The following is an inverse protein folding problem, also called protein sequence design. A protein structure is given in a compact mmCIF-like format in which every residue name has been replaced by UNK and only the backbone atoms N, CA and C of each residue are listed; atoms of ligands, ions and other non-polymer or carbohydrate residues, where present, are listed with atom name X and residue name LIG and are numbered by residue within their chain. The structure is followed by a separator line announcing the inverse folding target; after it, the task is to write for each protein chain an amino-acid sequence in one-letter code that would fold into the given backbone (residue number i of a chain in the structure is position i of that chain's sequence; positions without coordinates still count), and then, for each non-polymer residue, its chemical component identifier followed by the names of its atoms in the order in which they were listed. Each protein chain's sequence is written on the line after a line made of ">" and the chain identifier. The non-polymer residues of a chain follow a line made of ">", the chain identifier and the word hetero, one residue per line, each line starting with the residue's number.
data_IF_380741768796
#
_entry.id   IF_380741768796
#
_cell.length_a   1.000
_cell.length_b   1.000
_cell.length_c   1.000
_cell.angle_alpha   90.00
_cell.angle_beta   90.00
_cell.angle_gamma   90.00
#
_symmetry.space_group_name_H-M   'P 1'
#
loop_
_entity.id
_entity.type
_entity.pdbx_description
1 polymer ?
#
# COMPACT_ATOMS: atom_id res chain seq x y z
N UNK A 1 -22.83 -11.00 47.83
CA UNK A 1 -23.26 -12.11 48.51
C UNK A 1 -22.90 -13.34 47.85
N UNK A 2 -21.57 -13.46 48.89
CA UNK A 2 -20.52 -14.84 48.28
C UNK A 2 -21.07 -15.88 48.39
N UNK A 3 -20.89 -16.95 47.87
CA UNK A 3 -21.63 -18.45 47.64
C UNK A 3 -19.59 -19.43 48.78
N UNK A 4 -20.24 -19.45 49.74
CA UNK A 4 -19.65 -20.11 50.74
C UNK A 4 -19.00 -21.98 50.14
N UNK A 5 -17.83 -22.19 49.97
CA UNK A 5 -16.88 -23.16 49.42
C UNK A 5 -17.66 -23.78 50.81
N UNK A 6 -17.93 -25.35 50.04
CA UNK A 6 -18.30 -26.25 50.92
C UNK A 6 -16.99 -27.54 50.68
N UNK A 7 -16.30 -27.68 52.19
CA UNK A 7 -15.15 -28.61 52.28
C UNK A 7 -15.71 -30.14 51.99
N UNK A 8 -15.19 -30.75 51.31
CA UNK A 8 -15.40 -32.26 50.87
C UNK A 8 -14.51 -33.13 52.05
N UNK A 9 -15.35 -33.83 52.57
CA UNK A 9 -14.62 -34.72 53.47
C UNK A 9 -14.07 -35.82 52.86
N UNK A 10 -13.24 -36.24 52.88
CA UNK A 10 -12.45 -37.45 52.29
C UNK A 10 -12.46 -38.74 53.79
N UNK A 11 -13.74 -39.42 53.18
CA UNK A 11 -13.68 -40.93 53.97
C UNK A 11 -12.37 -41.56 53.69
N UNK A 12 -11.46 -42.14 54.73
CA UNK A 12 -10.10 -43.01 54.61
C UNK A 12 -10.93 -44.56 55.08
N UNK A 13 -11.25 -45.15 53.72
CA UNK A 13 -11.71 -46.56 54.10
C UNK A 13 -10.67 -47.30 54.70
N UNK A 14 -11.18 -48.03 55.49
CA UNK A 14 -10.83 -49.22 56.68
C UNK A 14 -9.64 -50.38 55.85
N UNK A 15 -8.68 -50.50 55.98
CA UNK A 15 -8.37 -52.12 55.23
C UNK A 15 -8.46 -52.81 56.17
N UNK A 16 -8.98 -54.14 55.63
CA UNK A 16 -9.03 -55.48 56.55
C UNK A 16 -7.94 -55.93 56.83
N UNK A 17 -7.82 -56.69 58.44
CA UNK A 17 -6.59 -57.23 59.00
C UNK A 17 -6.52 -58.68 58.69
N UNK A 18 -5.33 -58.58 57.73
CA UNK A 18 -4.41 -60.16 57.07
C UNK A 18 -3.66 -60.18 56.64
N UNK A 19 -3.26 -58.83 55.38
CA UNK A 19 -2.63 -59.09 54.63
C UNK A 19 -0.96 -58.87 55.13
N UNK A 20 -0.20 -60.46 55.47
CA UNK A 20 1.34 -59.78 55.42
C UNK A 20 2.24 -59.08 54.28
N UNK A 21 2.67 -58.29 54.87
CA UNK A 21 4.05 -57.47 53.97
C UNK A 21 4.31 -58.24 52.71
N UNK A 22 4.17 -58.38 51.54
CA UNK A 22 5.40 -58.68 50.66
C UNK A 22 6.38 -58.46 50.85
N UNK A 23 7.56 -59.06 51.03
CA UNK A 23 9.16 -58.68 51.05
C UNK A 23 9.49 -57.79 50.16
N UNK A 24 10.09 -56.41 50.47
CA UNK A 24 10.10 -55.12 49.49
C UNK A 24 11.65 -55.70 48.71
N UNK A 25 11.59 -55.92 47.61
CA UNK A 25 12.78 -56.24 46.99
C UNK A 25 13.61 -55.32 47.16
N UNK A 26 14.91 -55.67 47.85
CA UNK A 26 16.22 -55.16 48.23
C UNK A 26 16.90 -54.88 46.82
N UNK A 27 16.63 -53.24 46.93
CA UNK A 27 17.18 -52.37 46.07
C UNK A 27 18.91 -52.57 46.49
N UNK A 28 19.73 -53.04 45.77
CA UNK A 28 20.40 -52.95 45.32
C UNK A 28 21.56 -51.13 45.49
N UNK A 29 22.49 -51.20 46.63
CA UNK A 29 23.16 -49.44 46.61
C UNK A 29 23.43 -49.59 45.17
N UNK A 30 23.11 -48.17 44.31
CA UNK A 30 24.24 -47.84 43.67
C UNK A 30 25.19 -47.59 44.01
N UNK A 31 26.49 -48.41 43.10
CA UNK A 31 27.84 -47.71 43.53
C UNK A 31 28.39 -46.28 43.06
N UNK A 32 28.83 -45.49 43.78
CA UNK A 32 29.22 -43.96 43.37
C UNK A 32 29.71 -43.91 41.99
N UNK A 33 30.49 -44.98 41.40
CA UNK A 33 31.01 -45.32 40.33
C UNK A 33 29.78 -45.13 38.85
N UNK A 34 28.80 -45.89 39.30
CA UNK A 34 27.54 -46.19 38.54
C UNK A 34 26.65 -44.73 38.22
N UNK A 35 26.56 -44.10 39.92
CA UNK A 35 25.79 -42.61 39.61
C UNK A 35 27.27 -41.81 38.63
N UNK A 36 28.33 -41.84 38.74
CA UNK A 36 29.04 -40.61 38.15
C UNK A 36 28.88 -41.00 36.42
N UNK A 37 28.46 -42.27 36.08
CA UNK A 37 28.12 -42.89 34.47
C UNK A 37 27.48 -42.32 34.12
N UNK A 38 25.83 -42.79 34.73
CA UNK A 38 24.23 -42.01 34.63
C UNK A 38 24.47 -40.72 34.31
N UNK A 39 25.18 -39.75 35.06
CA UNK A 39 25.34 -38.62 35.70
C UNK A 39 26.05 -38.32 34.18
N UNK A 40 27.07 -38.45 33.61
CA UNK A 40 27.44 -38.05 32.17
C UNK A 40 26.22 -38.21 31.06
N UNK A 41 26.13 -39.69 31.24
CA UNK A 41 25.54 -39.75 30.06
C UNK A 41 24.37 -38.72 30.30
N UNK A 42 23.41 -38.70 31.48
CA UNK A 42 22.15 -37.85 31.33
C UNK A 42 22.63 -36.69 30.58
N UNK A 43 24.11 -35.64 31.36
CA UNK A 43 24.64 -34.64 30.72
C UNK A 43 24.79 -34.23 29.23
N UNK A 44 25.38 -36.06 28.70
CA UNK A 44 25.81 -35.81 27.68
C UNK A 44 24.43 -35.58 26.72
N UNK A 45 23.11 -36.36 26.91
CA UNK A 45 22.31 -36.37 26.52
C UNK A 45 21.02 -35.17 26.43
N UNK A 46 21.66 -34.59 27.76
CA UNK A 46 21.00 -33.32 27.52
C UNK A 46 21.48 -31.89 26.81
N UNK A 47 22.64 -32.14 26.65
CA UNK A 47 23.64 -31.30 25.60
C UNK A 47 23.18 -31.42 24.41
N UNK A 48 23.29 -32.88 24.00
CA UNK A 48 22.65 -32.81 22.38
C UNK A 48 21.30 -32.73 22.56
N UNK A 49 20.46 -32.76 23.23
CA UNK A 49 18.88 -32.29 23.16
C UNK A 49 18.98 -30.90 22.93
N UNK A 50 19.59 -30.32 24.02
CA UNK A 50 19.77 -28.84 23.53
C UNK A 50 20.55 -28.37 22.11
N UNK A 51 21.42 -28.69 22.04
CA UNK A 51 22.24 -28.35 20.36
C UNK A 51 21.02 -28.83 19.65
N UNK A 52 20.57 -30.19 19.16
CA UNK A 52 19.70 -30.33 18.26
C UNK A 52 18.71 -29.53 18.31
N UNK A 53 18.08 -29.08 19.56
CA UNK A 53 17.17 -28.07 19.76
C UNK A 53 17.30 -26.92 19.12
N UNK A 54 18.70 -26.72 19.01
CA UNK A 54 18.84 -25.23 18.52
C UNK A 54 19.43 -25.17 17.12
N UNK A 55 19.36 -26.04 16.38
CA UNK A 55 19.58 -25.66 15.43
C UNK A 55 18.27 -26.44 14.50
N UNK A 56 17.25 -25.45 14.52
CA UNK A 56 16.36 -25.24 13.94
C UNK A 56 16.91 -24.28 12.69
N UNK A 57 16.78 -25.15 11.63
CA UNK A 57 16.93 -24.65 10.45
C UNK A 57 15.78 -23.49 10.45
N UNK A 58 16.00 -22.14 10.46
CA UNK A 58 15.02 -20.62 10.29
C UNK A 58 14.50 -21.09 8.79
N UNK A 59 13.04 -20.98 8.18
CA UNK A 59 12.75 -21.18 6.93
C UNK A 59 14.04 -20.60 6.00
N UNK A 60 14.96 -20.81 5.33
CA UNK A 60 15.75 -20.37 4.39
C UNK A 60 15.20 -19.31 3.79
N UNK A 61 15.18 -18.38 4.04
CA UNK A 61 14.70 -16.73 3.38
C UNK A 61 14.67 -17.09 2.01
N UNK A 62 14.58 -15.96 0.86
CA UNK A 62 14.73 -15.83 -0.29
C UNK A 62 15.88 -15.28 -0.48
N UNK A 63 16.43 -16.47 -1.49
CA UNK A 63 18.08 -15.74 -1.43
C UNK A 63 18.34 -14.19 -2.03
N UNK A 64 19.28 -13.75 -1.52
CA UNK A 64 20.19 -12.81 -1.53
C UNK A 64 20.79 -12.88 -2.57
N UNK A 65 20.34 -11.98 -3.57
CA UNK A 65 21.21 -11.97 -4.66
C UNK A 65 22.44 -10.50 -5.11
N UNK A 66 22.05 -10.40 -4.16
CA UNK A 66 23.23 -8.55 -4.11
C UNK A 66 22.76 -7.44 -3.15
N UNK A 67 23.59 -6.89 -2.94
CA UNK A 67 23.69 -5.68 -1.87
C UNK A 67 24.37 -4.75 -2.30
N UNK A 68 23.83 -3.24 -1.86
CA UNK A 68 24.64 -1.97 -1.85
C UNK A 68 24.17 -1.05 -1.00
N UNK A 69 25.27 -0.17 -0.79
CA UNK A 69 25.13 1.29 0.51
C UNK A 69 24.36 2.07 -0.34
N UNK A 70 23.25 2.26 0.13
CA UNK A 70 22.44 3.60 -0.54
C UNK A 70 21.38 4.31 1.14
N UNK A 71 22.44 4.98 1.34
CA UNK A 71 21.76 5.30 3.34
C UNK A 71 21.10 6.55 2.76
N UNK A 72 21.06 7.38 1.91
CA UNK A 72 19.71 8.76 1.52
C UNK A 72 19.00 8.06 0.30
N UNK A 73 19.16 7.43 -0.14
CA UNK A 73 18.50 6.59 -1.45
C UNK A 73 16.91 6.19 -1.35
N UNK A 74 16.39 7.17 -2.44
CA UNK A 74 15.14 6.58 -2.82
C UNK A 74 15.38 5.52 -3.88
N UNK A 75 14.32 4.35 -3.85
CA UNK A 75 14.44 3.27 -4.65
C UNK A 75 13.12 3.15 -5.39
N UNK A 76 13.07 2.62 -6.46
CA UNK A 76 12.28 2.18 -7.49
C UNK A 76 12.51 1.03 -8.09
N UNK A 77 11.90 0.10 -8.07
CA UNK A 77 11.44 -1.69 -8.48
C UNK A 77 10.68 -1.59 -9.24
N UNK A 78 10.91 -1.35 -10.52
CA UNK A 78 10.19 -2.01 -11.64
C UNK A 78 10.43 -2.88 -12.76
N UNK A 79 9.87 -4.36 -12.18
CA UNK A 79 9.97 -5.58 -13.30
C UNK A 79 11.45 -5.69 -12.83
N UNK A 80 12.37 -6.24 -13.96
CA UNK A 80 13.85 -6.71 -13.74
C UNK A 80 14.77 -5.19 -13.36
N UNK A 81 14.41 -4.11 -13.26
CA UNK A 81 15.11 -2.96 -12.86
C UNK A 81 14.81 -2.06 -11.47
N UNK A 82 15.77 -1.80 -11.08
CA UNK A 82 16.70 -1.10 -9.98
C UNK A 82 16.71 0.05 -10.10
N UNK A 83 15.73 1.16 -9.86
CA UNK A 83 16.88 2.32 -9.41
C UNK A 83 16.56 3.16 -8.14
N UNK A 84 18.10 3.69 -7.88
CA UNK A 84 18.11 4.46 -7.03
C UNK A 84 18.10 5.80 -7.19
N UNK A 85 17.82 6.64 -6.45
CA UNK A 85 17.82 7.93 -6.73
C UNK A 85 18.94 8.69 -5.03
N UNK A 86 19.98 9.51 -5.51
CA UNK A 86 21.04 10.05 -4.48
C UNK A 86 21.23 11.39 -4.77
N UNK A 87 19.98 12.22 -3.61
CA UNK A 87 20.54 13.64 -3.23
C UNK A 87 21.82 13.90 -3.24
N UNK A 88 22.30 15.03 -4.28
CA UNK A 88 23.69 15.29 -5.01
C UNK A 88 23.74 16.59 -4.89
N UNK A 89 23.43 17.59 -4.72
CA UNK A 89 23.31 19.34 -4.71
C UNK A 89 22.47 19.16 -6.27
N UNK A 90 21.47 17.90 -6.69
CA UNK A 90 20.35 17.99 -7.47
C UNK A 90 20.26 16.46 -7.56
N UNK A 91 20.12 15.77 -8.48
CA UNK A 91 19.49 13.96 -8.31
C UNK A 91 20.37 13.22 -9.24
N UNK A 92 20.51 12.36 -8.40
CA UNK A 92 21.76 11.30 -9.33
C UNK A 92 20.55 10.09 -9.07
N UNK A 93 20.25 9.51 -10.53
CA UNK A 93 19.60 8.61 -10.93
C UNK A 93 20.62 7.12 -11.08
N UNK A 94 20.76 6.00 -11.00
CA UNK A 94 21.24 4.65 -11.21
C UNK A 94 19.96 4.07 -11.46
N UNK A 95 20.43 3.53 -12.66
CA UNK A 95 19.53 2.12 -12.98
C UNK A 95 20.82 0.84 -13.18
N UNK A 96 19.55 -0.46 -12.23
CA UNK A 96 20.72 -1.72 -11.65
C UNK A 96 19.73 -2.51 -12.70
N UNK A 97 20.33 -3.59 -12.98
CA UNK A 97 19.55 -4.74 -12.90
C UNK A 97 19.47 -5.53 -12.21
N UNK A 98 18.17 -6.05 -11.71
CA UNK A 98 17.45 -6.39 -10.43
C UNK A 98 17.91 -7.81 -10.23
N UNK A 99 18.25 -8.67 -10.99
CA UNK A 99 18.66 -10.01 -11.11
C UNK A 99 20.00 -9.83 -10.77
N UNK A 100 20.92 -8.75 -11.09
CA UNK A 100 22.21 -9.35 -11.30
C UNK A 100 23.36 -8.08 -10.14
N UNK A 101 22.80 -6.96 -10.07
CA UNK A 101 23.16 -5.51 -9.57
C UNK A 101 23.95 -5.11 -10.09
N UNK A 102 24.30 -5.71 -11.66
CA UNK A 102 25.08 -4.69 -12.67
C UNK A 102 24.48 -3.55 -13.03
N UNK A 103 25.23 -2.05 -12.80
CA UNK A 103 24.90 -0.78 -13.24
C UNK A 103 24.30 -0.44 -14.52
N UNK A 104 23.54 0.13 -15.19
CA UNK A 104 23.09 -0.03 -16.88
C UNK A 104 23.79 0.99 -17.26
N UNK A 105 22.77 2.26 -16.56
CA UNK A 105 23.67 3.62 -16.87
C UNK A 105 22.94 4.34 -15.59
N UNK A 106 24.10 5.76 -15.73
CA UNK A 106 24.13 6.94 -14.49
C UNK A 106 23.08 8.17 -15.00
N UNK A 107 22.56 9.06 -14.49
CA UNK A 107 22.55 9.98 -14.83
C UNK A 107 22.25 11.33 -13.82
N UNK A 108 23.21 12.20 -13.64
CA UNK A 108 23.23 13.69 -12.48
C UNK A 108 22.17 14.59 -13.13
N UNK A 109 21.40 15.47 -12.75
CA UNK A 109 20.18 16.43 -12.63
C UNK A 109 20.61 17.10 -11.71
N UNK A 110 20.57 18.67 -12.51
CA UNK A 110 20.78 19.87 -11.81
C UNK A 110 19.59 20.05 -10.65
N UNK A 111 18.44 19.36 -10.59
CA UNK A 111 17.13 19.95 -10.48
C UNK A 111 17.30 18.36 -9.02
N UNK A 112 16.30 18.99 -8.33
CA UNK A 112 15.65 18.11 -7.12
C UNK A 112 14.66 17.00 -8.15
N UNK A 113 14.49 16.13 -8.06
CA UNK A 113 13.47 15.05 -8.64
C UNK A 113 12.44 15.19 -7.20
N UNK A 114 11.55 15.43 -7.45
CA UNK A 114 10.22 14.59 -6.27
C UNK A 114 10.32 13.13 -6.02
N UNK A 115 9.89 12.71 -7.49
CA UNK A 115 10.10 11.17 -7.34
C UNK A 115 10.16 10.69 -8.60
N UNK A 116 10.42 9.22 -8.80
CA UNK A 116 10.61 8.50 -10.18
C UNK A 116 8.73 7.85 -10.61
N UNK A 117 8.62 7.67 -11.61
CA UNK A 117 7.45 7.55 -12.21
C UNK A 117 8.09 5.82 -12.99
N UNK A 118 7.43 4.66 -13.38
CA UNK A 118 7.98 3.54 -14.04
C UNK A 118 6.48 2.90 -14.60
N UNK A 119 5.65 4.24 -14.37
CA UNK A 119 4.18 3.82 -14.96
C UNK A 119 4.19 3.14 -16.38
N UNK A 120 4.66 4.04 -17.08
CA UNK A 120 4.97 3.75 -18.18
C UNK A 120 6.19 2.98 -18.94
N UNK A 121 6.49 1.50 -19.68
CA UNK A 121 6.37 0.73 -19.89
C UNK A 121 7.80 1.53 -21.33
N UNK A 122 8.99 1.51 -20.69
CA UNK A 122 9.94 1.77 -21.27
C UNK A 122 10.49 2.99 -21.31
N UNK A 123 9.92 4.12 -20.49
CA UNK A 123 9.84 5.49 -19.88
C UNK A 123 10.05 5.70 -18.82
N UNK A 124 10.87 6.38 -18.41
CA UNK A 124 10.91 6.74 -17.20
C UNK A 124 10.75 8.13 -16.68
N UNK A 125 9.72 8.49 -16.04
CA UNK A 125 9.40 9.73 -15.62
C UNK A 125 9.84 11.03 -14.90
N UNK A 126 10.62 11.68 -14.65
CA UNK A 126 11.46 12.88 -13.50
C UNK A 126 10.90 14.09 -13.16
N UNK A 127 9.61 14.20 -12.15
CA UNK A 127 9.16 15.41 -12.10
C UNK A 127 10.20 16.25 -11.13
N UNK A 128 10.59 17.47 -11.92
CA UNK A 128 11.54 18.63 -11.54
C UNK A 128 10.80 19.37 -10.79
N UNK A 129 11.16 19.65 -9.17
CA UNK A 129 10.58 20.31 -8.43
C UNK A 129 11.13 21.75 -8.64
N UNK A 130 9.86 23.32 -8.56
CA UNK A 130 10.80 24.71 -8.50
C UNK A 130 10.68 24.53 -7.33
N UNK A 131 11.57 25.70 -6.86
CA UNK A 131 11.89 26.12 -5.12
C UNK A 131 10.81 27.02 -5.23
N UNK A 132 8.87 26.35 -5.08
CA UNK A 132 8.29 27.70 -4.47
C UNK A 132 8.27 27.64 -3.18
N UNK A 133 8.07 28.38 -2.53
CA UNK A 133 8.50 28.96 -0.95
C UNK A 133 7.19 28.12 0.03
N UNK A 134 6.85 27.56 -0.21
CA UNK A 134 5.69 26.47 0.71
C UNK A 134 5.58 25.48 0.12
N UNK A 135 5.35 24.72 -0.89
CA UNK A 135 4.95 23.32 -1.67
C UNK A 135 6.05 23.42 -3.01
N UNK A 136 6.51 21.83 -2.72
CA UNK A 136 7.36 21.12 -3.60
C UNK A 136 6.50 20.87 -4.91
N UNK A 137 6.10 22.44 -5.62
CA UNK A 137 5.23 21.72 -7.04
C UNK A 137 6.17 21.63 -8.40
N UNK A 138 5.99 20.63 -8.75
CA UNK A 138 6.47 20.44 -10.12
C UNK A 138 6.31 21.35 -11.33
N UNK A 139 7.55 21.44 -11.51
CA UNK A 139 7.65 22.75 -12.89
C UNK A 139 7.92 21.95 -14.19
N UNK A 140 8.30 21.17 -13.77
CA UNK A 140 8.61 19.94 -15.34
C UNK A 140 8.97 18.83 -15.19
N UNK A 141 8.54 18.42 -16.14
CA UNK A 141 8.99 16.35 -16.29
C UNK A 141 9.72 15.99 -17.42
N UNK A 142 10.80 15.26 -16.74
CA UNK A 142 11.67 14.90 -17.58
C UNK A 142 11.74 13.80 -17.97
N UNK A 143 11.38 13.25 -19.52
CA UNK A 143 11.04 11.80 -19.56
C UNK A 143 12.47 11.33 -20.32
N UNK A 144 12.96 10.15 -19.72
CA UNK A 144 14.22 9.35 -20.03
C UNK A 144 13.89 8.05 -21.16
N UNK A 145 14.63 7.58 -21.55
CA UNK A 145 14.65 6.26 -22.35
C UNK A 145 15.17 5.43 -20.60
N UNK A 146 14.18 4.45 -20.49
CA UNK A 146 14.45 3.43 -19.58
C UNK A 146 15.68 2.53 -19.68
N UNK A 147 15.90 2.10 -20.91
CA UNK A 147 16.95 1.02 -21.29
C UNK A 147 18.55 1.85 -21.40
N UNK A 148 18.63 3.09 -21.59
CA UNK A 148 20.01 3.83 -21.76
C UNK A 148 20.41 5.14 -20.87
N UNK A 149 19.31 5.49 -20.64
CA UNK A 149 18.94 6.87 -19.61
C UNK A 149 18.83 7.99 -20.28
N UNK A 150 19.01 8.18 -21.91
CA UNK A 150 18.76 8.93 -22.80
C UNK A 150 17.45 9.77 -22.47
N UNK A 151 17.74 11.44 -22.94
CA UNK A 151 16.18 12.02 -22.74
C UNK A 151 15.80 12.00 -23.98
N UNK A 152 14.44 11.73 -23.70
CA UNK A 152 13.28 11.20 -24.90
C UNK A 152 13.02 13.28 -25.00
N UNK A 153 12.17 13.55 -24.15
CA UNK A 153 11.53 14.78 -24.27
C UNK A 153 11.79 15.69 -22.42
N UNK A 154 11.28 16.69 -22.67
CA UNK A 154 11.01 17.53 -21.64
C UNK A 154 9.83 18.44 -21.96
N UNK A 155 8.50 18.53 -20.60
CA UNK A 155 7.58 18.96 -20.54
C UNK A 155 7.37 19.89 -19.34
N UNK A 156 6.59 20.78 -19.61
CA UNK A 156 6.18 21.96 -18.01
C UNK A 156 5.19 20.85 -17.76
N UNK A 157 4.79 21.11 -16.10
CA UNK A 157 4.10 20.19 -15.46
C UNK A 157 4.58 18.81 -15.22
N UNK A 158 3.25 18.53 -14.49
CA UNK A 158 3.60 16.92 -13.95
C UNK A 158 2.51 16.03 -14.99
N UNK A 159 3.22 14.92 -14.84
CA UNK A 159 2.65 13.97 -15.18
C UNK A 159 1.46 13.53 -14.20
N UNK A 160 0.03 13.54 -14.66
CA UNK A 160 -1.17 12.88 -13.69
C UNK A 160 -2.17 11.88 -14.14
N UNK A 161 -1.86 11.68 -15.36
CA UNK A 161 -2.63 9.96 -15.58
C UNK A 161 -2.14 9.92 -17.21
N UNK A 162 -2.10 8.33 -17.41
CA UNK A 162 -1.33 7.46 -18.48
C UNK A 162 -3.05 7.22 -19.29
N UNK A 163 -2.44 7.12 -20.52
CA UNK A 163 -3.42 6.76 -21.69
C UNK A 163 -2.32 5.62 -22.59
N UNK A 164 -3.10 5.59 -23.03
CA UNK A 164 -2.78 4.68 -24.49
C UNK A 164 -1.69 5.05 -25.33
N UNK A 165 -0.53 4.83 -25.03
CA UNK A 165 0.54 5.88 -25.80
C UNK A 165 0.44 7.73 -25.59
N UNK A 166 -0.01 7.79 -24.64
CA UNK A 166 -0.39 9.42 -23.76
C UNK A 166 0.05 9.22 -22.90
N UNK A 167 -0.15 10.75 -22.79
CA UNK A 167 0.42 11.23 -20.84
C UNK A 167 -0.68 12.06 -21.05
N UNK A 168 -1.26 12.29 -19.82
CA UNK A 168 -1.80 13.80 -19.25
C UNK A 168 -0.93 14.55 -18.13
N UNK A 169 -0.22 15.69 -18.88
CA UNK A 169 0.26 16.67 -18.11
C UNK A 169 -0.49 17.95 -17.45
N UNK A 170 -0.44 17.45 -16.12
CA UNK A 170 -0.89 19.27 -15.54
C UNK A 170 0.26 20.42 -15.24
N UNK A 171 -0.31 21.73 -15.13
CA UNK A 171 0.39 22.40 -15.12
C UNK A 171 0.01 23.68 -14.00
N UNK A 172 0.21 23.87 -12.85
CA UNK A 172 -0.28 24.02 -12.04
C UNK A 172 0.39 25.83 -11.36
N UNK A 173 -0.62 26.73 -11.38
CA UNK A 173 -0.67 27.89 -11.01
C UNK A 173 0.22 28.01 -9.87
N UNK A 174 1.62 28.60 -9.74
CA UNK A 174 2.13 28.56 -8.74
C UNK A 174 1.68 29.38 -7.36
N UNK A 175 0.91 30.47 -8.16
CA UNK A 175 0.36 31.28 -6.58
C UNK A 175 -1.29 30.78 -5.99
N UNK A 176 -1.77 30.06 -6.95
CA UNK A 176 -3.17 29.52 -6.71
C UNK A 176 -3.13 28.31 -5.77
N UNK A 177 -2.32 27.39 -6.74
CA UNK A 177 -1.68 25.69 -6.32
C UNK A 177 -3.05 25.50 -6.89
N UNK A 178 -3.41 26.10 -8.49
CA UNK A 178 -5.21 25.39 -9.20
C UNK A 178 -4.08 25.34 -10.82
N UNK A 179 -5.29 24.38 -11.21
CA UNK A 179 -4.63 23.50 -12.41
C UNK A 179 -5.01 25.10 -13.37
N UNK A 180 -3.27 25.70 -14.32
CA UNK A 180 -3.92 26.52 -15.53
C UNK A 180 -3.67 26.00 -16.10
N UNK A 181 -3.13 24.61 -16.97
CA UNK A 181 -2.76 23.94 -18.26
C UNK A 181 -3.22 22.91 -17.76
N UNK A 182 -3.86 21.96 -18.90
CA UNK A 182 -3.83 20.62 -18.97
C UNK A 182 -3.36 19.92 -20.73
N UNK A 183 -2.44 19.12 -20.81
CA UNK A 183 -1.86 18.88 -22.54
C UNK A 183 -1.93 17.21 -21.86
N UNK A 184 -2.77 17.15 -23.43
CA UNK A 184 -2.09 15.35 -23.36
C UNK A 184 -0.83 15.59 -24.16
N UNK A 185 -0.37 14.30 -24.33
CA UNK A 185 1.22 14.53 -24.72
C UNK A 185 1.12 13.32 -25.33
N UNK A 186 1.86 12.87 -26.66
CA UNK A 186 2.10 11.43 -26.52
C UNK A 186 3.62 11.40 -25.76
N UNK A 187 3.60 9.69 -25.12
CA UNK A 187 4.49 9.03 -24.86
C UNK A 187 5.80 9.44 -25.26
N UNK A 188 5.62 8.83 -26.35
CA UNK A 188 7.68 8.53 -27.15
C UNK A 188 8.02 9.89 -27.38
N UNK A 189 7.77 10.96 -27.62
CA UNK A 189 7.98 12.23 -28.07
C UNK A 189 7.41 13.21 -27.44
N UNK A 190 6.75 13.33 -26.69
CA UNK A 190 6.33 14.63 -25.80
C UNK A 190 5.08 15.67 -26.45
N UNK A 191 5.11 15.47 -28.01
CA UNK A 191 4.04 16.47 -28.72
C UNK A 191 2.77 16.17 -28.20
N UNK A 192 2.44 17.30 -27.91
CA UNK A 192 1.15 17.91 -27.57
C UNK A 192 0.42 17.50 -28.70
N UNK A 193 -1.05 16.22 -28.60
CA UNK A 193 -1.78 15.95 -28.90
C UNK A 193 -3.38 17.14 -28.87
N UNK A 194 -3.45 17.32 -27.76
CA UNK A 194 -4.67 18.74 -27.48
C UNK A 194 -4.07 19.29 -25.93
N UNK A 195 -4.28 20.43 -26.08
CA UNK A 195 -4.43 21.57 -24.68
C UNK A 195 -5.69 21.86 -23.75
N UNK A 196 -5.83 22.18 -23.10
CA UNK A 196 -6.84 22.33 -22.68
C UNK A 196 -6.61 23.51 -21.46
N UNK A 197 -6.86 24.97 -21.42
CA UNK A 197 -6.81 25.99 -20.46
C UNK A 197 -8.47 26.23 -19.56
N UNK A 198 -8.51 26.13 -18.86
CA UNK A 198 -9.55 26.29 -17.83
C UNK A 198 -9.80 28.19 -17.63
N UNK A 199 -11.02 28.71 -17.86
CA UNK A 199 -11.29 30.17 -18.40
C UNK A 199 -10.85 30.98 -16.48
N UNK A 200 -11.26 29.65 -15.85
CA UNK A 200 -10.06 30.40 -13.96
C UNK A 200 -9.87 28.89 -13.66
N UNK A 201 -8.64 29.19 -13.24
CA UNK A 201 -7.69 28.25 -12.59
C UNK A 201 -8.80 27.05 -11.81
N UNK A 202 -8.47 25.93 -12.33
CA UNK A 202 -9.27 24.81 -12.03
C UNK A 202 -9.31 24.15 -10.33
N UNK A 203 -10.16 23.71 -9.21
CA UNK A 203 -9.48 23.29 -8.09
C UNK A 203 -9.19 21.92 -8.08
N UNK A 204 -9.80 21.48 -8.71
CA UNK A 204 -9.88 20.03 -9.18
C UNK A 204 -10.10 19.36 -10.83
N UNK A 205 -9.70 18.12 -10.45
CA UNK A 205 -9.91 16.87 -11.84
C UNK A 205 -9.92 15.71 -11.80
N UNK A 206 -10.55 14.98 -12.44
CA UNK A 206 -9.66 13.50 -12.40
C UNK A 206 -10.55 13.06 -13.98
N UNK A 207 -10.12 11.49 -14.20
CA UNK A 207 -10.26 10.69 -15.19
C UNK A 207 -10.92 9.63 -14.83
N UNK A 208 -11.75 9.65 -15.94
CA UNK A 208 -13.15 8.38 -15.82
C UNK A 208 -12.51 7.46 -17.09
N UNK A 209 -12.96 6.04 -16.65
CA UNK A 209 -12.85 5.34 -17.84
C UNK A 209 -13.18 3.77 -16.52
N UNK A 210 -12.86 2.54 -17.40
CA UNK A 210 -12.89 1.74 -17.10
C UNK A 210 -11.78 0.84 -16.99
N UNK A 211 -10.64 1.49 -16.89
CA UNK A 211 -9.42 1.40 -16.73
C UNK A 211 -8.58 2.51 -16.13
N UNK A 212 -8.45 2.48 -14.43
CA UNK A 212 -7.59 3.78 -14.89
C UNK A 212 -6.25 4.41 -15.35
N UNK A 213 -5.74 3.28 -15.82
CA UNK A 213 -4.80 3.28 -16.56
C UNK A 213 -4.90 3.84 -18.50
N UNK A 214 -6.60 3.31 -18.58
CA UNK A 214 -6.61 3.88 -19.70
C UNK A 214 -8.11 5.02 -19.72
N UNK A 215 -7.99 5.65 -19.44
CA UNK A 215 -9.19 6.68 -19.17
C UNK A 215 -9.82 7.50 -20.37
N UNK A 216 -11.22 7.33 -20.62
CA UNK A 216 -11.92 7.39 -21.67
C UNK A 216 -12.01 9.24 -21.36
N UNK A 217 -12.31 9.88 -20.38
CA UNK A 217 -12.85 11.21 -20.42
C UNK A 217 -12.09 11.68 -19.06
N UNK A 218 -12.09 13.02 -19.38
CA UNK A 218 -11.23 13.90 -18.50
C UNK A 218 -12.26 14.84 -17.80
N UNK A 219 -12.25 15.22 -16.46
CA UNK A 219 -13.61 15.84 -15.82
C UNK A 219 -12.63 16.89 -14.97
N UNK A 220 -13.22 18.18 -15.42
CA UNK A 220 -12.45 19.33 -14.79
C UNK A 220 -13.26 20.11 -13.76
N UNK A 221 -13.45 21.08 -12.75
CA UNK A 221 -14.06 21.57 -11.97
C UNK A 221 -13.59 22.92 -11.58
N UNK A 222 -14.69 24.06 -11.50
CA UNK A 222 -13.62 25.45 -11.01
C UNK A 222 -14.61 25.19 -9.71
N UNK A 223 -14.27 26.61 -9.06
CA UNK A 223 -14.14 27.33 -7.41
C UNK A 223 -16.12 26.92 -7.71
N UNK A 224 -16.54 27.86 -8.81
CA UNK A 224 -17.83 28.16 -8.43
C UNK A 224 -18.83 27.36 -8.95
N UNK A 225 -18.00 25.75 -9.06
CA UNK A 225 -18.75 24.42 -9.38
C UNK A 225 -19.20 24.04 -10.58
N UNK A 226 -18.42 25.08 -11.84
CA UNK A 226 -18.41 25.21 -13.30
C UNK A 226 -17.51 23.68 -13.51
N UNK A 227 -18.46 22.47 -13.84
CA UNK A 227 -17.83 21.12 -14.41
C UNK A 227 -18.12 21.14 -15.87
N UNK A 228 -16.87 20.83 -16.01
CA UNK A 228 -16.77 20.16 -18.09
C UNK A 228 -16.61 18.79 -17.81
N UNK A 229 -16.74 18.19 -18.32
CA UNK A 229 -16.45 16.56 -19.07
C UNK A 229 -15.91 16.46 -20.17
N UNK A 230 -14.56 16.14 -20.65
CA UNK A 230 -13.82 16.08 -21.89
C UNK A 230 -13.63 14.77 -22.62
N UNK A 231 -13.65 14.21 -23.80
CA UNK A 231 -12.92 13.09 -24.12
C UNK A 231 -11.52 13.17 -23.79
N UNK A 232 -10.66 12.47 -23.35
CA UNK A 232 -9.45 12.07 -22.92
C UNK A 232 -9.09 12.01 -24.43
N UNK A 233 -8.78 11.32 -25.40
CA UNK A 233 -8.43 11.04 -26.50
C UNK A 233 -7.83 12.26 -28.01
N UNK A 234 -8.70 13.47 -27.15
CA UNK A 234 -9.22 14.73 -28.29
C UNK A 234 -9.41 15.84 -27.42
N UNK A 235 -9.97 15.98 -26.17
CA UNK A 235 -10.15 17.46 -25.60
C UNK A 235 -11.59 17.73 -25.65
N UNK A 236 -12.25 16.93 -26.53
CA UNK A 236 -13.48 17.62 -27.22
C UNK A 236 -14.03 17.99 -26.03
N UNK A 237 -15.43 18.92 -25.91
CA UNK A 237 -16.19 19.10 -24.71
C UNK A 237 -17.53 17.77 -25.00
N UNK A 238 -17.93 16.90 -23.97
CA UNK A 238 -18.80 16.03 -23.96
C UNK A 238 -20.18 16.98 -23.32
N UNK A 239 -19.85 17.33 -21.77
CA UNK A 239 -21.04 18.23 -20.88
C UNK A 239 -20.61 19.18 -20.58
N UNK A 240 -20.87 20.39 -19.79
CA UNK A 240 -20.88 21.02 -19.13
C UNK A 240 -21.76 21.60 -18.15
N UNK A 241 -21.44 21.82 -17.03
CA UNK A 241 -22.94 22.49 -15.80
C UNK A 241 -22.33 22.52 -14.71
N UNK A 242 -23.29 23.13 -14.01
CA UNK A 242 -22.41 23.52 -12.42
C UNK A 242 -23.27 22.15 -11.25
N UNK A 243 -21.95 22.35 -10.50
CA UNK A 243 -22.18 21.16 -9.25
C UNK A 243 -22.52 21.95 -8.27
N UNK A 244 -22.78 21.55 -7.01
CA UNK A 244 -22.88 22.22 -6.06
C UNK A 244 -21.45 21.76 -5.44
N UNK A 245 -20.72 23.39 -5.44
CA UNK A 245 -18.93 23.11 -5.23
C UNK A 245 -18.72 24.29 -4.04
N UNK A 246 -19.07 24.01 -2.93
CA UNK A 246 -18.41 24.51 -2.10
C UNK A 246 -17.20 24.57 -1.31
N UNK A 247 -16.09 25.51 -1.64
CA UNK A 247 -14.89 25.15 -0.06
C UNK A 247 -15.08 26.56 0.36
N UNK A 248 -15.22 26.54 1.36
CA UNK A 248 -15.19 27.58 2.59
C UNK A 248 -14.12 28.00 3.00
N UNK A 249 -13.49 28.50 2.70
CA UNK A 249 -11.88 28.79 3.41
C UNK A 249 -12.24 29.77 4.53
N UNK A 250 -12.38 28.93 5.57
CA UNK A 250 -12.56 29.62 7.26
C UNK A 250 -11.94 29.16 8.57
N UNK A 251 -11.92 29.54 9.24
CA UNK A 251 -10.50 29.44 9.90
C UNK A 251 -10.32 28.37 10.61
N UNK A 252 -11.75 27.30 10.51
CA UNK A 252 -11.32 25.82 12.11
C UNK A 252 -12.24 24.83 11.07
N UNK A 253 -12.80 24.89 9.91
CA UNK A 253 -13.14 23.58 9.29
C UNK A 253 -12.68 23.23 7.96
N UNK A 254 -11.78 22.49 7.54
CA UNK A 254 -11.25 22.36 6.63
C UNK A 254 -12.18 21.76 5.39
N UNK A 255 -12.84 22.81 5.20
CA UNK A 255 -13.90 22.48 4.12
C UNK A 255 -13.34 21.59 2.67
N UNK A 256 -13.43 20.81 2.54
CA UNK A 256 -12.68 19.98 1.40
C UNK A 256 -13.93 19.92 0.10
N UNK A 257 -13.52 19.75 -1.36
CA UNK A 257 -14.69 19.03 -1.98
C UNK A 257 -13.39 18.67 -3.44
N UNK A 258 -13.89 17.68 -3.66
CA UNK A 258 -13.24 16.75 -5.12
C UNK A 258 -13.74 16.32 -5.56
N UNK A 259 -14.00 15.82 -6.79
CA UNK A 259 -14.09 14.65 -7.53
C UNK A 259 -13.49 13.61 -8.44
N UNK A 260 -14.74 12.55 -7.96
CA UNK A 260 -13.68 11.59 -8.39
C UNK A 260 -15.06 10.25 -9.20
N UNK A 261 -14.67 9.37 -9.90
CA UNK A 261 -15.28 8.57 -10.87
C UNK A 261 -15.18 6.91 -10.96
N UNK A 262 -16.11 6.57 -11.92
CA UNK A 262 -15.63 5.29 -12.25
C UNK A 262 -15.90 5.68 -13.77
N UNK A 263 -16.30 4.35 -14.66
CA UNK A 263 -16.99 4.45 -16.36
C UNK A 263 -17.74 5.57 -16.21
N UNK A 264 -18.95 5.59 -15.68
CA UNK A 264 -20.25 6.13 -16.63
C UNK A 264 -20.37 7.48 -15.37
N UNK A 265 -20.39 7.26 -14.58
CA UNK A 265 -20.32 7.88 -13.26
C UNK A 265 -19.58 8.52 -12.96
N UNK A 266 -19.77 10.10 -12.27
CA UNK A 266 -19.10 11.24 -11.83
C UNK A 266 -19.29 11.28 -9.98
N UNK A 267 -18.49 11.34 -9.14
CA UNK A 267 -19.09 11.65 -7.89
C UNK A 267 -18.28 12.90 -7.33
N UNK A 268 -19.10 13.98 -6.91
CA UNK A 268 -18.52 14.84 -5.95
C UNK A 268 -18.77 15.17 -4.36
N UNK A 269 -17.55 15.01 -3.97
CA UNK A 269 -17.89 14.73 -2.67
C UNK A 269 -17.21 15.95 -2.00
N UNK A 270 -17.98 16.19 -0.99
CA UNK A 270 -17.99 17.88 -0.35
C UNK A 270 -18.26 17.91 1.29
N UNK A 271 -17.49 18.64 1.69
CA UNK A 271 -17.79 19.03 3.02
C UNK A 271 -19.00 19.94 3.36
N UNK A 272 -19.89 19.39 3.88
CA UNK A 272 -21.56 20.78 4.17
C UNK A 272 -21.72 20.22 5.73
N UNK A 273 -22.04 21.87 6.16
CA UNK A 273 -22.34 21.85 7.78
C UNK A 273 -21.63 20.51 8.74
N UNK A 274 -20.34 20.25 8.55
CA UNK A 274 -19.56 19.04 9.38
C UNK A 274 -20.12 17.99 8.95
N UNK A 275 -20.69 17.82 7.56
CA UNK A 275 -20.72 16.06 7.40
C UNK A 275 -20.56 16.14 5.83
N UNK A 276 -19.90 15.28 5.52
CA UNK A 276 -19.50 14.77 4.00
C UNK A 276 -20.73 14.06 3.35
N UNK A 277 -20.92 14.68 2.07
CA UNK A 277 -21.68 14.65 1.18
C UNK A 277 -21.41 14.29 0.00
N UNK A 278 -22.00 13.30 -0.69
CA UNK A 278 -21.65 12.27 -2.09
C UNK A 278 -22.46 12.35 -2.98
N UNK A 279 -22.70 13.00 -4.04
CA UNK A 279 -23.38 13.01 -4.81
C UNK A 279 -22.90 12.65 -6.16
N UNK A 280 -23.69 11.50 -6.81
CA UNK A 280 -23.16 10.76 -8.24
C UNK A 280 -24.17 11.72 -9.09
N UNK A 281 -23.35 11.61 -10.41
CA UNK A 281 -24.33 12.19 -11.54
C UNK A 281 -23.38 10.90 -12.47
N UNK A 282 -24.38 11.21 -13.51
CA UNK A 282 -24.43 10.63 -14.63
C UNK A 282 -23.41 11.42 -15.41
N UNK A 283 -21.99 10.83 -16.18
CA UNK A 283 -20.93 11.44 -16.67
C UNK A 283 -21.45 12.25 -17.78
N UNK A 284 -21.85 11.65 -18.66
CA UNK A 284 -22.28 12.19 -19.95
C UNK A 284 -23.35 13.25 -20.06
N UNK A 285 -24.13 13.34 -19.10
CA UNK A 285 -25.27 14.03 -18.76
C UNK A 285 -25.54 15.06 -18.09
N UNK A 286 -24.42 14.55 -16.55
CA UNK A 286 -24.50 15.52 -15.07
C UNK A 286 -25.80 15.49 -14.48
N UNK A 287 -26.87 14.07 -15.12
CA UNK A 287 -28.39 14.55 -14.73
C UNK A 287 -27.96 13.63 -13.21
N UNK A 288 -28.27 14.14 -11.45
CA UNK A 288 -27.75 13.72 -10.76
C UNK A 288 -28.61 12.29 -10.22
N UNK A 289 -27.93 11.27 -9.67
CA UNK A 289 -28.26 9.80 -9.35
C UNK A 289 -28.95 9.73 -8.53
N UNK A 290 -28.34 10.66 -7.47
CA UNK A 290 -28.28 9.62 -5.72
C UNK A 290 -27.84 10.84 -4.61
N UNK A 291 -27.63 10.96 -3.45
CA UNK A 291 -26.74 11.62 -2.91
C UNK A 291 -26.74 10.78 -1.69
N UNK A 292 -25.67 10.62 -0.67
CA UNK A 292 -25.19 9.67 0.55
C UNK A 292 -24.85 11.03 1.43
N UNK A 293 -25.39 10.90 2.62
CA UNK A 293 -24.69 11.62 3.77
C UNK A 293 -24.06 11.03 4.82
N UNK A 294 -22.87 11.58 5.42
CA UNK A 294 -21.86 11.34 6.27
C UNK A 294 -21.83 11.68 7.13
N UNK A 295 -22.02 12.05 8.75
CA UNK A 295 -21.74 12.96 9.51
C UNK A 295 -20.48 13.43 10.03
N UNK A 296 -19.74 11.75 9.93
CA UNK A 296 -18.16 11.98 9.79
C UNK A 296 -17.20 11.46 8.95
N UNK A 297 -16.60 12.10 7.66
CA UNK A 297 -16.37 11.15 6.49
C UNK A 297 -14.98 11.26 6.19
N UNK A 298 -14.00 10.74 6.00
CA UNK A 298 -12.60 10.41 6.17
C UNK A 298 -12.32 10.69 4.47
N UNK A 299 -13.71 11.00 3.27
CA UNK A 299 -13.59 10.73 2.14
C UNK A 299 -13.88 9.41 1.32
N UNK A 300 -14.38 9.71 0.17
CA UNK A 300 -14.70 8.58 -0.85
C UNK A 300 -13.30 8.22 -1.43
N UNK A 301 -13.40 6.81 -1.54
CA UNK A 301 -12.71 6.27 -2.61
C UNK A 301 -12.92 4.82 -2.85
N UNK A 302 -11.97 4.59 -3.87
CA UNK A 302 -12.47 3.46 -4.66
C UNK A 302 -12.06 2.37 -4.00
N UNK A 303 -13.42 1.22 -4.02
CA UNK A 303 -13.34 -0.43 -3.99
C UNK A 303 -13.34 -1.45 -4.38
N UNK A 304 -13.65 -1.01 -6.23
CA UNK A 304 -14.09 -2.18 -7.26
C UNK A 304 -15.03 -2.13 -7.45
N UNK A 305 -16.30 -2.66 -7.05
CA UNK A 305 -17.36 -3.02 -7.95
C UNK A 305 -18.35 -1.91 -6.65
N UNK A 306 -17.99 -1.51 -6.04
CA UNK A 306 -18.52 -0.44 -4.86
C UNK A 306 -17.95 0.90 -4.52
N UNK A 307 -18.21 1.75 -4.22
CA UNK A 307 -17.93 3.08 -3.78
C UNK A 307 -17.39 2.97 -1.96
N UNK A 308 -16.88 3.33 -1.38
CA UNK A 308 -16.46 3.04 -0.03
C UNK A 308 -16.18 4.73 0.31
N UNK A 309 -16.95 4.89 1.60
CA UNK A 309 -16.59 6.00 1.98
C UNK A 309 -16.37 5.83 3.65
N UNK A 310 -15.31 6.33 4.09
CA UNK A 310 -14.30 6.29 5.43
C UNK A 310 -14.98 6.78 6.17
N UNK A 311 -15.17 6.43 7.64
CA UNK A 311 -15.61 7.59 8.57
C UNK A 311 -14.96 6.97 9.91
N UNK A 312 -15.52 7.40 11.19
CA UNK A 312 -14.88 7.57 12.67
C UNK A 312 -15.07 6.05 12.61
N UNK A 313 -16.20 5.33 12.37
CA UNK A 313 -17.10 4.42 12.80
C UNK A 313 -16.42 3.13 11.98
N UNK A 314 -15.86 3.40 10.88
CA UNK A 314 -15.57 2.06 9.99
C UNK A 314 -15.67 2.84 8.53
N UNK A 315 -15.61 2.06 7.57
CA UNK A 315 -15.68 2.30 5.61
C UNK A 315 -17.15 1.53 5.71
N UNK A 316 -17.99 2.34 5.28
CA UNK A 316 -19.27 2.10 4.56
C UNK A 316 -18.92 1.92 3.14
N UNK A 317 -19.70 0.86 2.66
CA UNK A 317 -20.04 0.48 0.64
C UNK A 317 -20.96 0.41 0.49
N UNK A 318 -20.84 1.66 -0.82
CA UNK A 318 -22.36 1.61 -1.47
C UNK A 318 -22.40 1.35 -2.61
N UNK A 319 -23.40 0.84 -3.30
CA UNK A 319 -23.53 0.66 -5.06
C UNK A 319 -23.41 1.84 -5.74
N UNK A 320 -22.56 2.18 -6.38
CA UNK A 320 -22.62 3.23 -7.20
C UNK A 320 -23.42 3.93 -7.84
N UNK A 321 -24.52 2.40 -8.65
CA UNK A 321 -25.70 3.13 -9.57
C UNK A 321 -26.69 3.71 -8.64
N UNK A 322 -26.85 3.59 -7.47
CA UNK A 322 -27.99 3.93 -6.42
C UNK A 322 -27.69 4.58 -5.20
N UNK A 323 -26.64 4.64 -4.57
CA UNK A 323 -26.27 5.16 -4.13
C UNK A 323 -26.37 4.50 -2.56
N UNK A 324 -27.33 3.16 -2.40
CA UNK A 324 -27.67 2.18 -1.58
C UNK A 324 -26.49 1.45 -0.63
N UNK A 325 -26.52 1.69 0.51
CA UNK A 325 -25.54 1.03 1.39
C UNK A 325 -25.56 -0.57 1.23
N UNK A 326 -24.22 -0.72 0.79
CA UNK A 326 -24.36 -2.69 0.97
C UNK A 326 -23.96 -3.22 1.93
N UNK A 327 -22.73 -2.80 2.67
CA UNK A 327 -22.50 -3.59 4.03
C UNK A 327 -21.48 -1.94 4.11
N UNK A 328 -20.85 -2.35 5.41
CA UNK A 328 -20.06 -1.66 6.73
C UNK A 328 -19.44 -2.80 6.64
N UNK A 329 -18.15 -2.12 7.53
CA UNK A 329 -16.64 -2.96 8.02
C UNK A 329 -15.96 -2.15 9.47
N UNK A 330 -16.70 -2.17 10.12
CA UNK A 330 -16.17 -1.81 11.11
C UNK A 330 -15.04 -1.84 11.88
N UNK A 331 -14.58 -0.49 12.40
CA UNK A 331 -13.18 -0.34 13.08
C UNK A 331 -11.74 -0.64 11.84
N UNK A 332 -12.33 -0.03 10.60
CA UNK A 332 -11.32 0.10 9.14
C UNK A 332 -11.96 1.72 8.81
N UNK A 333 -10.66 2.09 8.91
CA UNK A 333 -10.94 3.70 8.49
C UNK A 333 -10.56 3.50 6.78
N UNK A 334 -9.85 3.09 6.26
CA UNK A 334 -9.65 2.97 4.84
C UNK A 334 -9.36 1.72 4.39
N UNK A 335 -10.03 1.87 2.74
CA UNK A 335 -9.73 0.03 2.09
C UNK A 335 -8.63 0.79 0.88
N UNK A 336 -8.30 -0.26 0.11
CA UNK A 336 -7.62 0.14 -1.14
C UNK A 336 -8.00 -1.55 -2.21
N UNK A 337 -8.50 -1.79 -3.33
CA UNK A 337 -8.87 -2.93 -3.94
C UNK A 337 -7.43 -3.59 -4.06
N UNK A 338 -7.19 -4.67 -4.64
CA UNK A 338 -6.40 -5.91 -4.88
C UNK A 338 -7.49 -6.39 -5.78
N UNK A 339 -6.07 -7.58 -6.63
CA UNK A 339 -7.21 -8.22 -7.75
C UNK A 339 -7.48 -9.33 -6.96
N UNK A 340 -8.79 -10.26 -7.56
CA UNK A 340 -9.84 -10.85 -7.30
C UNK A 340 -10.47 -10.77 -6.67
N UNK A 341 -11.39 -9.50 -6.69
CA UNK A 341 -12.54 -9.36 -5.71
C UNK A 341 -12.53 -9.26 -4.14
N UNK A 342 -11.00 -8.73 -3.72
CA UNK A 342 -10.69 -8.16 -2.02
C UNK A 342 -10.13 -6.92 -2.07
N UNK A 343 -10.31 -6.40 -0.84
CA UNK A 343 -9.89 -5.10 -0.68
C UNK A 343 -8.86 -4.86 0.85
N UNK A 344 -8.01 -4.58 0.75
CA UNK A 344 -6.99 -4.39 1.85
C UNK A 344 -7.20 -3.14 2.78
N UNK A 345 -8.30 -3.38 3.72
CA UNK A 345 -8.28 -2.77 5.16
C UNK A 345 -7.48 -2.16 5.79
N UNK A 346 -7.22 -1.23 6.34
CA UNK A 346 -6.40 -0.60 7.57
C UNK A 346 -6.84 -0.05 8.33
N UNK A 347 -6.95 0.23 9.97
CA UNK A 347 -6.92 0.53 10.72
C UNK A 347 -6.06 1.27 11.34
N UNK A 348 -6.76 2.26 12.07
CA UNK A 348 -5.48 3.69 11.80
C UNK A 348 -5.33 3.18 13.53
N UNK A 349 -6.24 3.23 14.56
CA UNK A 349 -6.15 2.71 15.76
C UNK A 349 -5.22 1.64 16.44
N UNK A 350 -5.37 0.63 15.28
CA UNK A 350 -4.32 -0.44 15.58
C UNK A 350 -3.18 -1.04 14.95
N UNK A 351 -3.02 -0.07 13.68
CA UNK A 351 -2.43 -0.25 12.75
C UNK A 351 -2.28 -1.71 12.10
N UNK A 352 -3.61 -1.96 12.07
CA UNK A 352 -3.83 -3.58 11.60
C UNK A 352 -4.54 -3.50 10.31
N UNK A 353 -4.20 -4.38 9.69
CA UNK A 353 -4.49 -4.94 8.33
C UNK A 353 -5.26 -5.70 8.29
N UNK A 354 -6.42 -5.88 7.73
CA UNK A 354 -7.17 -6.99 6.88
C UNK A 354 -7.67 -7.29 5.74
N UNK A 355 -7.74 -8.62 5.29
CA UNK A 355 -8.51 -8.36 3.78
C UNK A 355 -9.96 -8.57 3.94
N UNK A 356 -10.59 -8.13 2.67
CA UNK A 356 -11.90 -8.29 3.29
C UNK A 356 -12.77 -8.63 1.51
N UNK A 357 -13.54 -8.92 1.55
CA UNK A 357 -13.93 -9.39 0.69
C UNK A 357 -15.09 -8.11 0.11
N UNK A 358 -14.70 -7.49 -1.36
CA UNK A 358 -15.20 -6.31 -1.75
C UNK A 358 -16.58 -6.19 -2.08
N UNK A 359 -17.68 -7.61 -2.11
CA UNK A 359 -18.93 -7.19 -2.57
C UNK A 359 -19.34 -7.39 -0.99
N UNK A 360 -19.55 -8.17 0.01
CA UNK A 360 -20.19 -8.27 1.55
C UNK A 360 -19.30 -7.92 2.57
N UNK A 361 -18.16 -6.86 2.25
CA UNK A 361 -17.69 -6.19 3.93
C UNK A 361 -17.17 -7.43 4.83
N UNK A 362 -16.97 -8.84 4.06
CA UNK A 362 -16.97 -9.43 5.23
C UNK A 362 -15.23 -9.78 5.15
N UNK A 363 -14.64 -9.96 6.48
CA UNK A 363 -13.26 -10.11 6.85
C UNK A 363 -13.05 -11.44 6.66
N UNK A 364 -12.20 -11.82 5.16
CA UNK A 364 -11.46 -12.63 5.08
C UNK A 364 -10.23 -13.55 6.43
N UNK A 365 -9.23 -12.27 6.33
CA UNK A 365 -8.14 -12.64 6.67
C UNK A 365 -8.03 -11.83 7.59
N UNK A 366 -7.41 -12.01 8.98
CA UNK A 366 -6.81 -10.84 9.76
C UNK A 366 -4.95 -11.07 9.52
N UNK A 367 -4.28 -10.08 8.52
CA UNK A 367 -3.10 -9.95 8.79
C UNK A 367 -2.24 -9.40 9.38
N UNK A 368 -3.14 -9.06 10.83
CA UNK A 368 -1.96 -8.40 11.90
C UNK A 368 -1.62 -7.22 11.14
N UNK A 369 -0.21 -6.60 12.88
CA UNK A 369 0.10 -5.60 11.80
C UNK A 369 1.14 -5.59 11.34
N UNK A 370 0.84 -5.51 9.95
CA UNK A 370 1.58 -5.61 8.98
C UNK A 370 1.48 -4.00 8.54
N UNK A 371 3.25 -4.00 8.31
CA UNK A 371 3.58 -2.90 8.15
C UNK A 371 3.88 -2.46 6.78
N UNK A 372 4.01 -3.55 5.87
CA UNK A 372 3.50 -3.14 4.10
C UNK A 372 3.09 -4.38 3.49
N UNK A 373 2.10 -4.22 2.49
CA UNK A 373 1.65 -5.44 2.00
C UNK A 373 1.42 -4.68 0.12
N UNK A 374 2.61 -5.89 -0.07
CA UNK A 374 2.72 -5.61 -1.72
C UNK A 374 1.95 -7.10 -2.55
N UNK A 375 1.99 -6.31 -3.82
CA UNK A 375 1.21 -7.60 -4.95
C UNK A 375 2.26 -7.10 -6.06
N UNK A 376 3.25 -8.10 -5.99
CA UNK A 376 4.94 -8.02 -6.96
C UNK A 376 4.01 -8.46 -8.44
N UNK A 377 2.85 -9.22 -8.30
CA UNK A 377 2.29 -9.46 -9.79
C UNK A 377 0.32 -9.60 -9.13
N UNK A 378 -0.26 -9.97 -10.23
CA UNK A 378 -1.93 -10.34 -9.75
C UNK A 378 -2.06 -10.98 -9.41
N UNK A 379 -2.67 -10.57 -7.87
CA UNK A 379 -3.11 -11.95 -7.08
C UNK A 379 -1.83 -12.26 -6.44
N UNK A 380 -0.86 -12.12 -6.33
CA UNK A 380 0.43 -12.97 -5.25
C UNK A 380 0.48 -11.91 -4.48
N UNK A 381 0.08 -11.86 -3.01
CA UNK A 381 0.34 -11.15 -1.70
C UNK A 381 1.24 -11.39 -1.09
N UNK A 382 2.48 -10.15 -0.89
CA UNK A 382 3.09 -10.62 0.35
C UNK A 382 2.89 -9.80 1.02
N UNK A 383 3.19 -9.77 2.45
CA UNK A 383 2.56 -9.27 3.65
C UNK A 383 4.09 -9.06 4.62
N UNK A 384 4.42 -8.13 5.02
CA UNK A 384 5.78 -7.66 5.78
C UNK A 384 5.35 -6.90 6.91
N UNK A 385 5.81 -7.40 8.28
CA UNK A 385 5.79 -7.54 9.22
C UNK A 385 6.64 -7.75 10.34
N UNK A 386 6.73 -6.90 11.55
CA UNK A 386 7.75 -7.14 12.42
C UNK A 386 7.58 -8.28 13.54
N UNK A 387 8.46 -9.07 13.73
CA UNK A 387 8.25 -9.73 15.01
C UNK A 387 8.11 -8.91 16.35
N UNK A 388 7.06 -9.21 17.10
CA UNK A 388 7.49 -8.26 18.45
C UNK A 388 8.58 -8.99 19.43
N UNK A 389 8.82 -10.54 19.36
CA UNK A 389 9.06 -11.76 19.75
C UNK A 389 10.31 -12.14 19.22
N UNK A 390 11.77 -12.44 20.03
CA UNK A 390 12.64 -12.69 19.24
C UNK A 390 12.62 -14.06 18.75
N UNK A 391 12.84 -14.02 17.67
CA UNK A 391 14.26 -13.19 16.90
C UNK A 391 13.59 -11.88 16.53
N UNK A 392 13.89 -10.52 16.58
CA UNK A 392 13.39 -9.10 16.38
C UNK A 392 14.11 -9.63 14.88
N UNK A 393 12.96 -9.04 13.92
CA UNK A 393 13.41 -8.83 12.62
C UNK A 393 11.82 -8.74 11.53
N UNK A 394 12.08 -8.81 10.75
CA UNK A 394 10.75 -8.99 9.44
C UNK A 394 10.70 -9.56 9.22
N UNK A 395 9.33 -10.42 9.49
CA UNK A 395 8.67 -11.84 8.54
C UNK A 395 7.84 -11.51 7.55
N UNK A 396 8.58 -11.85 6.34
CA UNK A 396 7.77 -11.96 5.08
C UNK A 396 6.83 -13.68 5.04
N UNK A 397 5.71 -13.03 4.78
CA UNK A 397 4.71 -14.13 4.33
C UNK A 397 3.90 -13.63 3.33
N UNK A 398 3.19 -14.86 2.08
CA UNK A 398 2.67 -14.91 1.40
C UNK A 398 1.06 -15.72 1.98
N UNK A 399 0.11 -14.98 0.93
CA UNK A 399 -1.42 -15.67 1.07
C UNK A 399 -1.42 -16.64 0.36
N UNK A 400 -1.89 -18.14 0.45
CA UNK A 400 -2.01 -18.76 -0.77
C UNK A 400 -3.06 -19.14 -1.03
N UNK A 401 -3.11 -19.75 -1.98
CA UNK A 401 -4.77 -19.92 -2.57
C UNK A 401 -6.08 -20.33 -1.68
N UNK A 402 -5.48 -20.69 -0.42
CA UNK A 402 -6.72 -20.92 0.03
C UNK A 402 -6.97 -19.76 1.14
N UNK A 403 -6.11 -18.72 1.31
CA UNK A 403 -6.26 -17.15 1.87
C UNK A 403 -5.53 -17.47 3.17
N UNK A 404 -4.84 -18.45 3.88
CA UNK A 404 -4.03 -18.58 5.12
C UNK A 404 -2.26 -17.76 4.28
N UNK A 405 -1.93 -17.22 5.68
CA UNK A 405 -0.42 -16.21 5.69
C UNK A 405 0.36 -18.03 6.01
N UNK A 406 1.33 -18.05 4.70
CA UNK A 406 2.47 -18.93 5.11
C UNK A 406 3.68 -18.15 5.29
N UNK A 407 4.03 -18.27 6.44
CA UNK A 407 5.69 -17.87 5.97
C UNK A 407 6.78 -18.26 5.07
N UNK A 408 7.34 -17.57 4.49
CA UNK A 408 8.57 -17.67 3.39
C UNK A 408 9.73 -17.34 3.75
N UNK A 409 9.51 -16.25 4.68
CA UNK A 409 11.42 -15.74 5.15
C UNK A 409 11.36 -14.98 6.62
N UNK A 410 12.23 -14.69 7.06
CA UNK A 410 12.68 -13.95 8.01
C UNK A 410 13.95 -13.23 7.60
N UNK A 411 13.86 -11.76 7.32
CA UNK A 411 14.53 -10.68 6.35
C UNK A 411 14.78 -9.89 7.68
N UNK A 412 16.27 -9.74 7.94
CA UNK A 412 16.69 -8.84 9.06
C UNK A 412 15.84 -7.54 8.90
N UNK A 413 16.23 -6.42 10.15
CA UNK A 413 15.49 -5.60 10.00
C UNK A 413 15.30 -4.69 8.65
N UNK A 414 14.29 -4.01 8.88
CA UNK A 414 14.06 -2.69 7.30
C UNK A 414 13.57 -1.40 7.91
N UNK A 415 14.19 -0.84 7.12
CA UNK A 415 14.13 0.48 7.65
C UNK A 415 12.67 0.80 7.10
N UNK A 416 12.29 2.38 7.88
CA UNK A 416 10.73 3.08 7.48
C UNK A 416 10.55 3.00 6.02
N UNK A 417 11.23 3.21 4.96
CA UNK A 417 11.74 3.03 3.71
C UNK A 417 10.97 1.42 3.08
N UNK A 418 11.04 0.61 3.74
CA UNK A 418 10.38 -0.35 3.78
C UNK A 418 11.08 -1.21 2.06
N UNK A 419 10.18 -1.57 1.70
CA UNK A 419 10.41 -2.94 0.83
C UNK A 419 9.63 -2.17 -0.67
N UNK A 420 10.19 -2.92 -1.60
CA UNK A 420 9.21 -2.88 -2.87
C UNK A 420 9.32 -4.20 -3.77
N UNK A 421 8.38 -4.63 -4.34
CA UNK A 421 8.04 -6.23 -5.04
C UNK A 421 7.52 -5.57 -6.37
N UNK A 422 8.45 -6.53 -7.00
CA UNK A 422 8.28 -6.30 -8.55
C UNK A 422 8.35 -7.96 -9.47
N UNK A 423 7.46 -8.47 -9.49
CA UNK A 423 8.16 -10.01 -10.21
C UNK A 423 8.17 -10.90 -9.44
N UNK A 424 9.32 -11.45 -9.27
CA UNK A 424 10.07 -12.03 -8.97
C UNK A 424 11.33 -11.79 -7.99
N UNK A 425 11.05 -10.42 -7.59
CA UNK A 425 12.52 -9.28 -7.36
C UNK A 425 11.51 -9.07 -6.21
N UNK A 426 12.14 -8.73 -4.88
CA UNK A 426 12.16 -7.78 -3.48
C UNK A 426 13.34 -6.95 -3.12
N UNK A 427 12.82 -5.92 -3.37
CA UNK A 427 14.13 -4.85 -2.84
C UNK A 427 13.86 -3.93 -1.62
N UNK A 428 14.59 -4.02 -0.37
CA UNK A 428 14.36 -3.61 0.93
C UNK A 428 15.12 -3.19 1.67
N UNK A 429 15.24 -1.72 2.07
CA UNK A 429 16.27 -1.05 2.60
C UNK A 429 16.49 -1.46 4.59
N UNK A 430 17.65 -1.89 4.87
CA UNK A 430 17.77 -2.42 6.29
C UNK A 430 18.20 -0.67 7.28
N UNK A 431 18.03 -0.50 8.16
CA UNK A 431 18.41 0.36 8.86
C UNK A 431 20.01 0.72 8.76
N UNK A 432 20.53 2.14 8.55
CA UNK A 432 21.78 1.91 7.75
C UNK A 432 21.90 2.25 6.41
N UNK A 433 21.02 2.43 5.86
CA UNK A 433 20.81 2.59 4.70
C UNK A 433 21.68 1.47 3.27
N UNK A 434 21.64 -0.04 3.80
CA UNK A 434 21.91 -1.21 3.15
C UNK A 434 20.41 -1.22 2.07
N UNK A 435 20.78 -1.46 1.08
CA UNK A 435 19.88 -1.87 -0.58
C UNK A 435 19.74 -3.40 -0.23
N UNK A 436 18.91 -4.39 -0.45
CA UNK A 436 19.04 -5.51 -0.58
C UNK A 436 18.16 -5.88 -1.39
N UNK A 437 18.73 -6.63 -2.15
CA UNK A 437 17.73 -7.31 -3.36
C UNK A 437 17.47 -9.11 -3.40
N UNK A 438 16.35 -9.13 -3.23
CA UNK A 438 15.65 -10.94 -2.93
C UNK A 438 15.32 -11.44 -3.75
N UNK A 439 15.37 -12.68 -4.55
CA UNK A 439 14.87 -13.43 -4.92
C UNK A 439 13.47 -14.23 -4.34
N UNK A 440 12.03 -14.02 -5.30
CA UNK A 440 10.99 -14.62 -4.51
C UNK A 440 10.97 -15.80 -4.91
N UNK A 441 11.30 -16.34 -6.28
CA UNK A 441 10.92 -18.02 -6.86
C UNK A 441 11.86 -18.93 -6.28
#
# INVERSE_FOLDING_TARGET
>A
MTPARRAGVIELGELPPGSAPEPEPRRRPLRRADIRRYGLAAAAVLCLLTLAGSIRPGPSGPPELWRMTAPDGQFVLAGDALYVMEPSGGTTITRYDAGSGRQRWTRTMPRITAWLSTDVPGVQMLPEVGQSNLFQTVTETLALDAADGTDLWRQTGEVSATGDGTLLTTEWDPRSERIARLRLIRTRDGTTVWEFRPETPAPGWTTLGPDPRRPDRIVTVTEQGHLEVRRFADGSLVVAGTVPWQVRTGNDDVDFAYVSGTDDLLFVARTANGAQEILAYRADTLERLWQVRSPTGYGMFDCGPVICVGSESGVAAHDPATGRLIWRADGIDWARPLTGGRLLGQSREYGRSVLIDDRTGRVLQDLGPAQNVLEPEPGRLLIIGHTRTAPYGTKLSELDDRGRLVPRAFIGLISDQGCQAAGRYLACVAPGGELAVLDLD
#
